data_IF_563595869227
#
_entry.id   IF_563595869227
#
_cell.length_a   1.000
_cell.length_b   1.000
_cell.length_c   1.000
_cell.angle_alpha   90.00
_cell.angle_beta   90.00
_cell.angle_gamma   90.00
#
_symmetry.space_group_name_H-M   'P 1'
#
loop_
_entity.id
_entity.type
_entity.pdbx_description
1 polymer ?
#
# COMPACT_ATOMS: atom_id res chain seq x y z
N UNK A 1 -23.88 22.78 86.28
CA UNK A 1 -24.54 22.04 85.22
C UNK A 1 -24.18 22.45 84.02
N UNK A 2 -23.23 21.86 82.98
CA UNK A 2 -22.90 22.05 82.11
C UNK A 2 -23.00 21.25 80.65
N UNK A 3 -24.05 21.67 80.49
CA UNK A 3 -24.52 20.85 78.82
C UNK A 3 -23.63 21.41 77.62
N UNK A 4 -22.66 20.00 77.23
CA UNK A 4 -21.69 19.90 76.07
C UNK A 4 -23.01 19.43 74.54
N UNK A 5 -22.95 20.81 73.75
CA UNK A 5 -23.67 20.32 72.41
C UNK A 5 -22.65 19.55 71.69
N UNK A 6 -22.47 18.30 70.89
CA UNK A 6 -21.84 17.49 70.23
C UNK A 6 -22.73 17.99 68.74
N UNK A 7 -21.46 18.63 67.99
CA UNK A 7 -21.49 19.06 66.16
C UNK A 7 -21.22 17.37 65.63
N UNK A 8 -22.62 16.84 65.42
CA UNK A 8 -21.94 15.83 63.66
C UNK A 8 -22.12 16.34 62.63
N UNK A 9 -20.44 16.39 61.97
CA UNK A 9 -20.06 17.13 61.05
C UNK A 9 -20.57 16.09 59.88
N UNK A 10 -21.41 16.06 59.26
CA UNK A 10 -21.49 15.03 57.78
C UNK A 10 -20.51 15.05 56.51
N UNK A 11 -19.87 14.50 56.10
CA UNK A 11 -18.89 14.25 54.94
C UNK A 11 -19.60 14.18 53.98
N UNK A 12 -20.08 14.64 53.06
CA UNK A 12 -20.82 14.07 51.67
C UNK A 12 -19.71 13.37 50.69
N UNK A 13 -18.98 12.26 50.30
CA UNK A 13 -18.38 11.68 49.47
C UNK A 13 -18.51 12.22 48.19
N UNK A 14 -18.72 13.01 46.97
CA UNK A 14 -19.24 13.15 45.91
C UNK A 14 -18.13 12.11 45.46
N UNK A 15 -18.25 10.87 44.91
CA UNK A 15 -17.97 10.39 43.89
C UNK A 15 -18.03 10.91 42.36
N UNK A 16 -17.28 11.36 41.51
CA UNK A 16 -17.36 11.04 40.11
C UNK A 16 -16.91 10.53 39.14
N UNK A 17 -18.09 9.40 38.74
CA UNK A 17 -17.83 8.91 37.68
C UNK A 17 -17.50 9.04 36.56
N UNK A 18 -16.14 9.32 36.34
CA UNK A 18 -16.00 9.85 34.54
C UNK A 18 -16.07 8.60 33.83
N UNK A 19 -17.33 8.62 32.77
CA UNK A 19 -17.44 8.05 32.09
C UNK A 19 -16.66 8.02 30.89
N UNK A 20 -15.46 7.10 30.41
CA UNK A 20 -14.70 7.21 29.81
C UNK A 20 -15.07 6.57 28.69
N UNK A 21 -15.84 7.43 27.98
CA UNK A 21 -16.22 7.14 25.88
C UNK A 21 -14.84 6.85 26.00
N UNK A 22 -15.04 5.35 25.31
CA UNK A 22 -13.93 4.52 24.34
C UNK A 22 -14.82 5.43 22.75
N UNK A 23 -14.08 5.87 22.47
CA UNK A 23 -14.08 6.60 21.08
C UNK A 23 -13.20 5.67 19.70
N UNK A 24 -14.31 4.79 19.79
CA UNK A 24 -13.81 3.82 18.82
C UNK A 24 -13.34 4.66 17.42
N UNK A 25 -12.12 4.74 16.68
CA UNK A 25 -12.19 5.96 15.96
C UNK A 25 -12.10 4.37 14.50
N UNK A 26 -13.22 4.66 13.90
CA UNK A 26 -13.55 4.15 12.94
C UNK A 26 -12.51 3.83 11.88
N UNK A 27 -11.62 2.44 11.90
CA UNK A 27 -10.38 2.36 11.27
C UNK A 27 -10.89 2.57 9.87
N UNK A 28 -9.94 3.52 8.64
CA UNK A 28 -10.91 3.91 7.43
C UNK A 28 -10.53 2.11 6.78
N UNK A 29 -11.52 2.09 6.32
CA UNK A 29 -11.84 1.01 4.97
C UNK A 29 -12.35 1.40 3.59
N UNK A 30 -11.52 1.12 2.84
CA UNK A 30 -11.83 1.25 1.60
C UNK A 30 -13.14 0.87 0.65
N UNK A 31 -13.98 1.16 0.26
CA UNK A 31 -15.18 1.48 -0.18
C UNK A 31 -15.17 0.24 -1.30
N UNK A 32 -15.54 -1.21 -1.84
CA UNK A 32 -15.46 -1.70 -2.85
C UNK A 32 -15.13 -0.67 -4.47
N UNK A 33 -15.16 -1.14 -5.43
CA UNK A 33 -15.07 -0.86 -7.04
C UNK A 33 -14.82 -2.16 -7.66
N UNK A 34 -15.54 -2.67 -8.29
CA UNK A 34 -15.16 -3.67 -9.60
C UNK A 34 -14.63 -4.69 -8.83
N UNK A 35 -14.98 -5.25 -7.44
CA UNK A 35 -14.18 -6.08 -7.00
C UNK A 35 -14.47 -8.02 -7.56
N UNK A 36 -15.32 -8.08 -7.81
CA UNK A 36 -15.77 -9.07 -8.21
C UNK A 36 -15.32 -9.35 -9.86
N UNK A 37 -14.76 -8.35 -10.51
CA UNK A 37 -14.02 -8.43 -11.56
C UNK A 37 -12.88 -8.75 -11.80
N UNK A 38 -11.91 -8.35 -10.88
CA UNK A 38 -10.62 -8.37 -9.52
C UNK A 38 -10.24 -9.25 -8.75
N UNK A 39 -11.47 -10.25 -8.62
CA UNK A 39 -11.30 -11.26 -7.73
C UNK A 39 -9.94 -12.35 -7.45
N UNK A 40 -9.23 -12.69 -6.91
CA UNK A 40 -8.62 -13.71 -7.02
C UNK A 40 -9.11 -15.08 -7.53
N UNK A 41 -7.79 -15.59 -8.30
CA UNK A 41 -8.79 -17.09 -8.19
C UNK A 41 -8.26 -17.79 -7.56
N UNK A 42 -8.78 -19.56 -7.44
CA UNK A 42 -8.84 -20.48 -6.36
C UNK A 42 -7.17 -20.31 -5.52
N UNK A 43 -7.14 -20.54 -4.29
CA UNK A 43 -6.55 -20.89 -3.46
C UNK A 43 -6.17 -22.11 -3.72
N UNK A 44 -4.84 -22.60 -3.88
CA UNK A 44 -4.18 -23.77 -4.15
C UNK A 44 -3.67 -24.55 -2.89
N UNK A 45 -2.55 -23.74 -1.94
CA UNK A 45 -2.69 -23.83 -0.42
C UNK A 45 -2.24 -22.33 0.37
N UNK A 46 -2.49 -22.83 1.64
CA UNK A 46 -2.36 -21.43 2.61
C UNK A 46 -1.67 -22.22 3.39
N UNK A 47 -0.57 -21.59 4.19
CA UNK A 47 -0.04 -21.44 5.13
C UNK A 47 -1.09 -21.65 6.61
N UNK A 48 -0.86 -21.64 7.81
CA UNK A 48 -1.88 -21.71 8.76
C UNK A 48 -1.72 -20.51 9.22
N UNK A 49 -1.86 -19.46 9.35
CA UNK A 49 -2.14 -18.03 9.42
C UNK A 49 -2.54 -16.93 8.23
N UNK A 50 -2.45 -17.87 6.66
CA UNK A 50 -2.76 -16.62 5.59
C UNK A 50 -2.05 -16.10 5.46
N UNK A 51 -0.40 -16.28 5.82
CA UNK A 51 0.18 -15.20 5.75
C UNK A 51 0.88 -15.21 4.34
N UNK A 52 1.09 -16.56 3.79
CA UNK A 52 1.44 -17.01 2.63
C UNK A 52 0.45 -17.78 2.09
N UNK A 53 0.13 -17.45 0.63
CA UNK A 53 -1.24 -17.93 -0.05
C UNK A 53 -0.51 -18.48 -1.65
N UNK A 54 -1.01 -19.21 -2.13
CA UNK A 54 -0.31 -19.78 -3.66
C UNK A 54 -2.11 -20.06 -4.47
N UNK A 55 -1.97 -18.98 -5.63
CA UNK A 55 -2.99 -19.11 -6.18
C UNK A 55 -3.18 -19.61 -7.53
N UNK A 56 -4.58 -20.56 -7.91
CA UNK A 56 -4.42 -20.96 -9.29
C UNK A 56 -4.36 -19.97 -10.68
N UNK A 57 -3.27 -19.55 -10.30
CA UNK A 57 -2.85 -18.11 -12.04
C UNK A 57 -3.07 -19.03 -12.98
N UNK A 58 -3.56 -18.34 -13.78
CA UNK A 58 -3.67 -19.17 -15.48
C UNK A 58 -3.99 -17.69 -16.49
N UNK A 59 -2.31 -17.76 -17.23
CA UNK A 59 -2.46 -16.39 -17.69
C UNK A 59 -3.86 -16.40 -18.95
N UNK A 60 -4.31 -17.48 -19.62
CA UNK A 60 -5.03 -17.78 -20.18
C UNK A 60 -6.75 -17.35 -19.56
N UNK A 61 -6.77 -17.74 -19.11
CA UNK A 61 -8.34 -17.90 -17.89
C UNK A 61 -8.02 -16.24 -17.31
N UNK A 62 -6.79 -15.54 -16.90
CA UNK A 62 -7.11 -14.57 -16.05
C UNK A 62 -6.73 -13.49 -16.57
N UNK A 63 -6.15 -13.47 -17.21
CA UNK A 63 -5.39 -12.17 -18.29
C UNK A 63 -6.22 -12.08 -19.59
N UNK A 64 -5.80 -13.07 -20.62
CA UNK A 64 -5.99 -13.05 -22.00
C UNK A 64 -7.58 -13.06 -22.32
N UNK A 65 -8.73 -13.49 -21.25
CA UNK A 65 -9.87 -13.42 -21.28
C UNK A 65 -10.59 -11.89 -20.93
N UNK A 66 -9.90 -11.46 -20.05
CA UNK A 66 -10.04 -10.08 -19.44
C UNK A 66 -9.31 -8.94 -20.48
N UNK A 67 -8.63 -9.26 -21.51
CA UNK A 67 -8.29 -8.22 -22.67
C UNK A 67 -9.00 -8.30 -23.55
N UNK A 68 -8.94 -7.41 -24.49
CA UNK A 68 -9.64 -7.56 -25.80
C UNK A 68 -8.31 -7.78 -26.71
N UNK A 69 -7.38 -7.10 -26.97
CA UNK A 69 -5.20 -7.40 -26.74
C UNK A 69 -4.56 -7.94 -25.82
N UNK A 70 -4.32 -8.97 -25.78
CA UNK A 70 -3.57 -9.16 -24.91
C UNK A 70 -2.18 -8.52 -24.18
N UNK A 71 -2.36 -8.17 -23.11
CA UNK A 71 -1.39 -7.41 -22.07
C UNK A 71 -0.94 -5.76 -22.62
N UNK A 72 -2.09 -5.35 -23.79
CA UNK A 72 -2.06 -4.20 -24.33
C UNK A 72 -3.39 -2.92 -23.74
N UNK A 73 -4.81 -3.89 -23.72
CA UNK A 73 -6.02 -3.15 -23.88
C UNK A 73 -6.66 -4.00 -23.45
N UNK A 74 -7.20 -3.70 -22.29
CA UNK A 74 -8.33 -4.45 -21.26
C UNK A 74 -9.39 -4.16 -22.02
N UNK A 75 -11.21 -4.71 -21.98
CA UNK A 75 -12.39 -4.84 -21.72
C UNK A 75 -12.86 -3.83 -21.25
N UNK A 76 -13.76 -2.97 -21.96
CA UNK A 76 -14.35 -1.70 -21.36
C UNK A 76 -15.16 -1.74 -19.93
N UNK A 77 -15.53 -3.09 -19.77
CA UNK A 77 -16.28 -3.30 -18.38
C UNK A 77 -15.04 -3.56 -17.23
N UNK A 78 -14.27 -3.91 -17.33
CA UNK A 78 -12.93 -3.86 -16.10
C UNK A 78 -12.31 -2.34 -16.29
N UNK A 79 -12.53 -1.23 -16.82
CA UNK A 79 -12.23 0.27 -16.67
C UNK A 79 -13.02 1.52 -16.57
N UNK A 80 -12.77 2.07 -15.22
CA UNK A 80 -13.73 3.29 -15.62
C UNK A 80 -12.97 4.43 -15.90
N UNK A 81 -13.29 5.27 -16.76
CA UNK A 81 -12.06 6.20 -17.72
C UNK A 81 -12.95 7.93 -16.55
N UNK A 82 -13.80 7.87 -15.90
CA UNK A 82 -14.40 8.77 -15.37
C UNK A 82 -13.57 9.50 -14.52
N UNK A 83 -12.38 8.46 -13.81
CA UNK A 83 -11.34 9.02 -12.81
C UNK A 83 -10.71 10.23 -13.56
N UNK A 84 -10.49 10.31 -14.67
CA UNK A 84 -9.41 11.14 -14.78
C UNK A 84 -9.73 13.15 -14.46
N UNK A 85 -11.09 13.14 -14.61
CA UNK A 85 -11.77 14.16 -14.26
C UNK A 85 -10.70 14.92 -13.06
N UNK A 86 -10.30 13.91 -12.28
CA UNK A 86 -9.86 14.29 -11.12
C UNK A 86 -7.70 13.92 -11.25
N UNK A 87 -7.74 13.57 -12.21
CA UNK A 87 -6.47 13.74 -12.70
C UNK A 87 -5.61 14.70 -13.09
N UNK A 88 -3.59 15.06 -12.82
CA UNK A 88 -3.50 16.05 -12.78
C UNK A 88 -2.17 15.28 -13.14
N UNK A 89 -1.62 16.11 -14.52
CA UNK A 89 0.35 16.04 -14.38
C UNK A 89 1.28 17.00 -13.91
N UNK A 90 1.40 16.67 -12.75
CA UNK A 90 2.09 18.01 -12.18
C UNK A 90 3.55 18.03 -11.63
N UNK A 91 4.02 19.01 -11.10
CA UNK A 91 5.80 18.74 -11.10
C UNK A 91 5.98 19.38 -9.71
N UNK A 92 6.20 18.94 -8.77
CA UNK A 92 6.59 19.58 -7.54
C UNK A 92 8.01 19.61 -7.26
N UNK A 93 8.60 21.34 -7.07
CA UNK A 93 9.73 21.55 -7.05
C UNK A 93 10.43 21.09 -5.45
N UNK A 94 11.39 20.50 -5.82
CA UNK A 94 12.26 19.90 -4.28
C UNK A 94 13.84 20.15 -4.29
N UNK A 95 13.97 20.12 -2.65
CA UNK A 95 15.68 20.63 -2.73
C UNK A 95 16.34 19.05 -3.44
N UNK A 96 15.70 18.30 -3.85
CA UNK A 96 16.22 16.74 -4.21
C UNK A 96 16.09 17.31 -6.03
N UNK A 97 15.67 17.75 -6.60
CA UNK A 97 15.24 18.70 -7.68
C UNK A 97 13.70 18.59 -7.90
N UNK A 98 13.25 18.73 -9.27
CA UNK A 98 12.11 18.59 -9.63
C UNK A 98 11.75 17.12 -10.09
N UNK A 99 10.25 16.89 -9.37
CA UNK A 99 9.55 15.83 -9.54
C UNK A 99 8.47 15.80 -10.42
N UNK A 100 8.39 15.21 -11.81
CA UNK A 100 7.22 15.29 -12.48
C UNK A 100 6.20 14.11 -11.58
N UNK A 101 5.02 13.78 -11.76
CA UNK A 101 4.14 13.05 -11.41
C UNK A 101 2.73 13.12 -11.66
N UNK A 102 2.10 12.04 -11.55
CA UNK A 102 1.20 11.87 -11.55
C UNK A 102 -0.49 12.27 -10.58
N UNK A 103 -1.09 13.21 -10.32
CA UNK A 103 -1.56 13.12 -9.12
C UNK A 103 -3.36 12.81 -9.21
N UNK A 104 -4.30 11.46 -8.90
CA UNK A 104 -5.64 11.35 -9.22
C UNK A 104 -6.09 11.15 -7.81
N UNK A 105 -7.47 12.32 -7.32
CA UNK A 105 -7.66 12.47 -6.18
C UNK A 105 -7.68 13.63 -5.47
N UNK A 106 -7.56 13.64 -4.16
CA UNK A 106 -7.37 14.89 -3.37
C UNK A 106 -6.31 15.50 -3.35
N UNK A 107 -5.76 16.27 -3.77
CA UNK A 107 -4.24 16.44 -3.17
C UNK A 107 -4.23 17.45 -1.93
N UNK A 108 -5.33 17.48 -1.06
CA UNK A 108 -5.45 18.16 0.28
C UNK A 108 -6.50 17.74 1.15
N UNK A 109 -5.86 17.08 1.93
CA UNK A 109 -7.25 16.59 2.99
C UNK A 109 -7.38 14.93 2.66
N UNK A 110 -6.58 14.29 2.10
CA UNK A 110 -6.62 12.97 1.39
C UNK A 110 -6.76 12.30 2.93
N UNK A 111 -7.82 11.19 2.30
CA UNK A 111 -7.85 9.93 3.55
C UNK A 111 -6.89 8.96 4.21
N UNK A 112 -6.76 8.50 2.58
CA UNK A 112 -5.23 7.71 2.49
C UNK A 112 -4.69 8.21 1.02
N UNK A 113 -3.25 7.93 1.31
CA UNK A 113 -2.17 8.43 0.04
C UNK A 113 -1.66 7.13 -0.46
N UNK A 114 -1.58 6.75 -1.64
CA UNK A 114 -1.08 5.30 -2.46
C UNK A 114 0.10 5.99 -3.08
N UNK A 115 1.21 5.49 -3.69
CA UNK A 115 2.38 5.97 -4.64
C UNK A 115 2.50 4.51 -5.33
N UNK A 116 3.04 4.32 -6.54
CA UNK A 116 2.93 3.52 -7.56
C UNK A 116 4.46 3.90 -7.91
N UNK A 117 5.29 2.94 -7.74
CA UNK A 117 7.14 3.22 -8.33
C UNK A 117 6.90 2.21 -9.15
N UNK A 118 7.21 3.04 -10.78
CA UNK A 118 7.32 2.17 -11.80
C UNK A 118 8.89 1.19 -11.67
N UNK A 119 8.93 -0.19 -12.58
CA UNK A 119 10.44 -0.62 -12.86
C UNK A 119 11.26 0.01 -13.77
N UNK A 120 11.88 -0.19 -14.33
CA UNK A 120 13.08 0.31 -14.98
C UNK A 120 12.67 0.23 -16.47
N UNK A 121 12.92 0.98 -17.00
CA UNK A 121 11.68 1.19 -18.63
C UNK A 121 10.64 2.09 -18.66
N UNK A 122 9.66 2.28 -17.18
CA UNK A 122 8.88 2.99 -16.84
C UNK A 122 8.69 4.92 -16.89
N UNK A 123 7.71 4.94 -16.15
CA UNK A 123 7.29 6.46 -16.13
C UNK A 123 5.85 6.54 -15.50
N UNK A 124 6.08 7.87 -14.66
CA UNK A 124 4.86 8.22 -14.14
C UNK A 124 3.05 8.10 -15.26
N UNK A 125 3.36 7.61 -16.19
CA UNK A 125 2.63 7.40 -17.22
C UNK A 125 2.00 5.87 -16.93
N UNK A 126 2.81 4.96 -16.44
CA UNK A 126 2.42 2.99 -16.78
C UNK A 126 1.31 3.54 -15.41
N UNK A 127 1.85 4.18 -14.14
CA UNK A 127 1.20 3.42 -12.77
C UNK A 127 -0.35 4.41 -13.17
N UNK A 128 -0.50 5.12 -13.99
CA UNK A 128 -1.78 5.44 -14.01
C UNK A 128 -3.05 5.44 -15.99
N UNK A 129 -1.88 4.58 -16.85
CA UNK A 129 -2.51 3.77 -17.95
C UNK A 129 -4.20 2.97 -17.54
N UNK A 130 -4.87 3.50 -18.25
CA UNK A 130 -6.24 2.70 -18.12
C UNK A 130 -6.01 1.56 -18.57
N UNK A 131 -5.57 1.23 -19.72
CA UNK A 131 -5.99 -0.03 -20.34
C UNK A 131 -5.11 -1.02 -20.45
N UNK A 132 -3.54 -1.29 -20.18
CA UNK A 132 -2.37 -2.02 -20.01
C UNK A 132 -2.51 -2.56 -18.57
N UNK A 133 -1.85 -3.46 -17.73
CA UNK A 133 -1.87 -4.48 -17.24
C UNK A 133 -3.16 -4.68 -16.07
N UNK A 134 -4.22 -5.37 -17.48
CA UNK A 134 -5.61 -5.95 -17.22
C UNK A 134 -6.29 -4.47 -16.45
N UNK A 135 -6.11 -3.61 -16.77
CA UNK A 135 -6.68 -2.57 -15.92
C UNK A 135 -6.58 -2.06 -14.72
N UNK A 136 -5.13 -3.19 -13.76
CA UNK A 136 -5.46 -3.02 -12.56
C UNK A 136 -5.11 -1.75 -11.96
N UNK A 137 -4.34 -0.89 -12.98
CA UNK A 137 -3.81 0.32 -12.08
C UNK A 137 -5.33 1.54 -12.37
N UNK A 138 -6.22 1.35 -13.74
CA UNK A 138 -7.46 1.87 -13.53
C UNK A 138 -8.25 1.31 -12.33
N UNK A 139 -8.35 0.27 -11.91
CA UNK A 139 -9.03 -0.12 -10.93
C UNK A 139 -8.17 0.92 -9.50
N UNK A 140 -7.29 0.82 -9.45
CA UNK A 140 -6.36 1.43 -8.25
C UNK A 140 -6.54 2.81 -7.86
N UNK A 141 -6.94 3.35 -8.99
CA UNK A 141 -7.24 4.99 -9.42
C UNK A 141 -8.50 5.51 -8.67
N UNK A 142 -9.11 4.60 -9.26
CA UNK A 142 -10.72 4.63 -9.14
C UNK A 142 -11.09 4.78 -7.49
N UNK A 143 -10.31 3.26 -7.16
CA UNK A 143 -10.59 2.79 -6.03
C UNK A 143 -10.20 3.98 -4.90
N UNK A 144 -8.83 4.35 -5.28
CA UNK A 144 -8.58 5.30 -4.10
C UNK A 144 -9.29 6.79 -4.09
N UNK A 145 -9.74 6.97 -5.27
CA UNK A 145 -10.13 8.24 -5.49
C UNK A 145 -11.57 8.22 -5.03
N UNK A 146 -11.85 7.24 -5.18
CA UNK A 146 -13.65 7.05 -5.23
C UNK A 146 -13.81 7.11 -3.48
N UNK A 147 -12.73 6.71 -2.87
CA UNK A 147 -12.25 6.61 -1.12
C UNK A 147 -11.83 8.03 -0.74
N UNK A 148 -11.99 9.15 -1.20
CA UNK A 148 -11.31 10.14 -0.48
C UNK A 148 -9.86 10.35 -0.67
N UNK A 149 -9.19 9.40 -1.22
CA UNK A 149 -7.98 9.55 -0.90
C UNK A 149 -6.63 10.02 -1.84
N UNK A 150 -5.96 10.13 -1.99
CA UNK A 150 -4.70 10.92 -3.32
C UNK A 150 -3.75 9.12 -4.31
N UNK A 151 -3.99 9.23 -4.88
CA UNK A 151 -2.96 8.11 -5.71
C UNK A 151 -1.96 9.07 -6.61
N UNK A 152 -0.76 8.79 -6.38
CA UNK A 152 0.21 8.83 -6.85
C UNK A 152 1.32 7.93 -7.85
N UNK A 153 1.27 8.36 -9.29
CA UNK A 153 2.80 7.81 -9.67
C UNK A 153 3.57 9.18 -10.46
N UNK A 154 4.84 8.83 -9.84
CA UNK A 154 5.83 10.07 -10.19
C UNK A 154 7.02 9.27 -11.07
N UNK A 155 7.73 10.16 -11.76
CA UNK A 155 8.64 9.97 -12.68
C UNK A 155 10.02 10.25 -11.47
N UNK A 156 11.23 9.76 -11.71
CA UNK A 156 11.96 9.84 -10.87
C UNK A 156 13.70 9.50 -12.01
N UNK A 157 14.68 10.04 -11.29
CA UNK A 157 15.82 9.79 -11.82
C UNK A 157 16.51 8.45 -12.31
N UNK A 158 16.47 7.69 -11.19
CA UNK A 158 17.12 6.57 -10.86
C UNK A 158 16.55 5.67 -9.87
N UNK A 159 16.75 4.17 -9.74
CA UNK A 159 16.48 3.93 -8.66
C UNK A 159 17.35 3.88 -7.00
N UNK A 160 18.50 4.56 -7.37
CA UNK A 160 19.16 4.97 -6.33
C UNK A 160 18.88 6.25 -5.18
N UNK A 161 19.56 6.14 -4.57
CA UNK A 161 19.82 7.85 -3.62
C UNK A 161 18.93 9.26 -4.20
N UNK A 162 19.62 9.36 -5.26
CA UNK A 162 18.69 10.86 -5.76
C UNK A 162 17.14 10.43 -5.81
N UNK A 163 16.87 9.09 -6.57
CA UNK A 163 15.17 8.89 -6.97
C UNK A 163 14.82 8.89 -5.35
N UNK A 164 14.80 8.15 -4.58
CA UNK A 164 14.72 7.53 -3.19
C UNK A 164 14.32 9.00 -2.26
N UNK A 165 15.27 10.00 -2.64
CA UNK A 165 15.16 11.27 -1.84
C UNK A 165 14.20 12.68 -2.75
N UNK A 166 13.58 12.23 -3.84
CA UNK A 166 13.11 12.92 -4.78
C UNK A 166 11.25 12.28 -4.32
N UNK A 167 11.18 10.70 -4.61
CA UNK A 167 10.40 10.24 -3.79
C UNK A 167 9.95 10.53 -1.96
N UNK A 168 10.68 10.51 -1.73
CA UNK A 168 10.53 11.18 0.09
C UNK A 168 10.09 12.22 -0.09
N UNK A 169 10.16 13.46 -0.19
CA UNK A 169 10.17 14.61 -0.77
C UNK A 169 8.68 14.50 -1.25
N UNK A 170 7.97 14.12 -2.21
CA UNK A 170 6.67 13.68 -2.42
C UNK A 170 5.48 13.46 -1.38
N UNK A 171 6.32 12.33 -0.73
CA UNK A 171 5.79 11.77 0.57
C UNK A 171 5.74 12.84 1.40
N UNK A 172 6.85 13.35 2.00
CA UNK A 172 6.89 14.45 2.95
C UNK A 172 5.46 15.45 2.23
N UNK A 173 5.47 16.22 1.15
CA UNK A 173 4.74 17.22 0.50
C UNK A 173 3.17 16.94 0.72
N UNK A 174 3.10 15.52 0.30
CA UNK A 174 1.44 15.12 0.25
C UNK A 174 1.21 14.85 2.04
N UNK A 175 1.67 14.56 2.51
CA UNK A 175 2.18 14.16 4.39
C UNK A 175 1.28 15.34 4.68
N UNK A 176 1.99 16.41 4.50
CA UNK A 176 1.63 17.78 4.97
C UNK A 176 0.80 18.27 4.97
N UNK A 177 -0.07 18.05 3.36
CA UNK A 177 -0.94 17.96 2.91
C UNK A 177 -2.42 17.56 3.24
N UNK A 178 -2.04 16.18 3.89
CA UNK A 178 -3.49 15.16 4.39
C UNK A 178 -2.56 14.95 5.76
N UNK A 179 -2.99 15.50 6.52
CA UNK A 179 -2.40 15.23 8.78
C UNK A 179 -3.31 13.96 8.62
N UNK A 180 -2.70 12.90 9.07
CA UNK A 180 -3.45 11.58 9.68
C UNK A 180 -3.62 10.78 8.49
N UNK A 181 -3.39 11.06 6.79
CA UNK A 181 -3.59 9.92 5.82
C UNK A 181 -2.82 9.35 6.03
N UNK A 182 -2.96 7.93 5.96
CA UNK A 182 -1.62 6.43 5.79
C UNK A 182 -1.95 6.49 4.07
N UNK A 183 -0.22 6.33 4.65
CA UNK A 183 0.93 6.04 3.22
C UNK A 183 1.08 4.83 2.87
N UNK A 184 0.83 4.83 1.99
CA UNK A 184 1.29 2.90 0.99
C UNK A 184 1.70 3.75 0.25
N UNK A 185 3.46 2.53 -0.11
CA UNK A 185 3.91 2.51 -1.50
C UNK A 185 4.10 1.34 -2.12
N UNK A 186 3.49 1.26 -3.32
CA UNK A 186 3.52 0.15 -4.01
C UNK A 186 4.79 0.04 -4.88
N UNK A 187 5.57 -0.68 -5.42
CA UNK A 187 6.54 -1.11 -6.14
C UNK A 187 6.63 -1.77 -7.06
N UNK A 188 6.66 -1.54 -8.14
CA UNK A 188 6.91 -2.71 -9.42
C UNK A 188 8.24 -2.43 -9.94
N UNK A 189 8.66 -4.12 -10.03
CA UNK A 189 10.10 -4.53 -10.65
C UNK A 189 11.69 -3.64 -9.72
N UNK A 190 12.19 -3.30 -10.41
CA UNK A 190 13.18 -2.08 -9.63
C UNK A 190 12.72 -1.15 -8.89
N UNK A 191 11.35 -0.74 -9.38
CA UNK A 191 10.77 0.35 -8.27
C UNK A 191 10.88 -0.36 -6.48
N UNK A 192 11.27 -1.61 -6.54
CA UNK A 192 11.65 -1.82 -4.80
C UNK A 192 12.83 -1.62 -4.67
N UNK A 193 13.66 -1.24 -4.93
CA UNK A 193 15.12 -0.90 -5.20
C UNK A 193 14.60 0.47 -3.83
N UNK A 194 13.83 1.37 -4.61
CA UNK A 194 13.15 2.62 -3.94
C UNK A 194 12.46 2.50 -2.43
N UNK A 195 12.07 1.31 -2.45
CA UNK A 195 10.56 1.15 -1.69
C UNK A 195 11.59 0.82 -0.17
N UNK A 196 12.59 -0.08 -0.73
CA UNK A 196 13.63 -0.33 0.46
C UNK A 196 14.33 1.05 1.44
N UNK A 197 15.18 1.12 0.63
CA UNK A 197 15.83 3.05 0.77
C UNK A 197 14.67 3.97 1.48
N UNK A 198 13.08 4.24 1.05
CA UNK A 198 12.52 4.81 1.95
C UNK A 198 11.91 4.14 2.55
N UNK A 199 12.05 3.01 3.11
CA UNK A 199 11.49 1.95 4.47
C UNK A 199 12.78 2.34 5.21
N UNK A 200 14.04 2.80 4.36
CA UNK A 200 15.33 3.01 5.73
C UNK A 200 15.75 4.00 5.94
N UNK A 201 15.49 5.36 5.29
CA UNK A 201 15.22 6.45 5.77
C UNK A 201 14.36 6.85 6.88
N UNK A 202 15.19 7.80 8.00
CA UNK A 202 14.73 8.25 9.13
C UNK A 202 13.02 8.75 9.35
N UNK A 203 13.45 9.45 8.52
CA UNK A 203 11.89 10.24 8.48
C UNK A 203 11.04 9.96 7.47
N UNK A 204 10.93 9.24 6.27
CA UNK A 204 10.50 8.78 5.12
C UNK A 204 9.77 7.57 5.89
N UNK A 205 10.78 6.18 6.62
CA UNK A 205 10.56 5.32 7.06
C UNK A 205 9.60 5.38 8.18
N UNK A 206 9.51 6.69 8.78
CA UNK A 206 8.12 6.94 9.87
C UNK A 206 6.93 7.34 9.65
N UNK A 207 7.02 7.68 8.05
CA UNK A 207 5.65 8.29 7.38
C UNK A 207 5.13 6.92 7.15
N UNK A 208 5.66 5.86 6.13
CA UNK A 208 5.02 5.39 5.46
C UNK A 208 4.58 4.15 6.47
N UNK A 209 2.97 3.77 6.10
CA UNK A 209 2.17 3.06 6.91
C UNK A 209 1.92 1.65 6.32
N UNK A 210 2.75 1.64 4.74
CA UNK A 210 2.80 0.25 4.40
C UNK A 210 3.67 -0.03 3.09
N UNK A 211 3.93 -0.95 2.83
CA UNK A 211 4.72 -1.62 1.31
C UNK A 211 4.33 -2.66 0.50
N UNK A 212 3.65 -2.59 -0.84
CA UNK A 212 3.65 -3.48 -1.50
C UNK A 212 4.60 -3.78 -2.65
N UNK A 213 5.41 -4.74 -2.82
CA UNK A 213 6.24 -5.53 -3.25
C UNK A 213 5.95 -6.19 -4.41
N UNK A 214 6.06 -5.55 -5.97
CA UNK A 214 5.18 -6.72 -6.95
C UNK A 214 6.17 -6.66 -8.05
N UNK A 215 6.61 -8.26 -7.79
CA UNK A 215 7.03 -8.69 -8.93
C UNK A 215 8.47 -7.69 -8.78
N UNK A 216 8.86 -8.08 -7.64
CA UNK A 216 10.16 -6.67 -7.15
C UNK A 216 11.24 -7.61 -6.58
N UNK A 217 12.08 -6.39 -6.43
CA UNK A 217 13.44 -7.37 -5.90
C UNK A 217 13.42 -7.07 -4.27
N UNK A 218 14.20 -8.02 -3.54
CA UNK A 218 14.20 -7.78 -2.31
C UNK A 218 15.83 -7.36 -1.40
N UNK A 219 15.66 -6.52 -0.64
CA UNK A 219 16.98 -6.45 0.56
C UNK A 219 16.76 -6.09 1.89
N UNK A 220 17.98 -7.16 2.46
CA UNK A 220 17.56 -7.86 3.49
C UNK A 220 18.31 -6.08 4.49
N UNK A 221 18.66 -5.35 4.33
CA UNK A 221 18.74 -4.43 4.93
C UNK A 221 17.52 -3.72 5.80
N UNK A 222 16.50 -3.84 5.38
CA UNK A 222 14.81 -3.51 5.47
C UNK A 222 14.64 -4.30 7.21
N UNK A 223 15.41 -5.35 7.20
CA UNK A 223 15.39 -5.72 8.93
C UNK A 223 16.04 -5.15 9.77
N UNK A 224 16.50 -4.05 9.50
CA UNK A 224 16.79 -3.20 10.42
C UNK A 224 16.73 -1.55 10.17
N UNK A 225 15.70 -1.47 9.14
CA UNK A 225 15.34 0.11 9.15
C UNK A 225 14.01 0.42 10.23
N UNK A 226 14.40 1.66 10.12
CA UNK A 226 12.97 2.37 10.74
C UNK A 226 11.77 1.85 10.18
N UNK A 227 11.25 1.54 9.26
CA UNK A 227 10.37 0.94 8.80
C UNK A 227 10.13 -0.82 9.61
N UNK A 228 11.32 -1.73 9.47
CA UNK A 228 10.77 -2.24 10.01
C UNK A 228 10.33 -2.41 11.69
N UNK A 229 11.44 -1.73 12.19
CA UNK A 229 11.28 -1.71 13.92
C UNK A 229 9.83 -0.99 14.75
N UNK A 230 8.99 -0.13 13.45
CA UNK A 230 7.99 0.63 13.70
C UNK A 230 6.48 -0.61 12.97
N UNK A 231 7.39 -1.78 12.54
CA UNK A 231 6.14 -3.18 12.14
C UNK A 231 5.24 -2.63 11.05
N UNK A 232 5.94 -1.27 9.96
CA UNK A 232 5.03 -1.36 8.39
C UNK A 232 4.85 -2.48 8.08
N UNK A 233 3.56 -3.09 7.87
CA UNK A 233 2.98 -3.89 6.90
C UNK A 233 3.70 -4.34 5.91
N UNK A 234 4.10 -5.38 5.01
CA UNK A 234 4.61 -5.51 4.10
C UNK A 234 4.15 -6.73 3.37
N UNK A 235 3.12 -6.52 1.68
CA UNK A 235 2.94 -7.71 1.01
C UNK A 235 4.09 -7.65 -0.12
N UNK A 236 4.11 -9.14 -0.40
CA UNK A 236 4.33 -9.23 -1.72
C UNK A 236 3.79 -10.23 -2.27
N UNK A 237 3.26 -9.73 -3.72
CA UNK A 237 3.17 -10.51 -4.98
C UNK A 237 4.09 -10.28 -5.83
N UNK A 238 4.27 -12.16 -6.24
CA UNK A 238 5.24 -13.02 -6.83
C UNK A 238 4.86 -14.03 -7.76
N UNK A 239 5.01 -13.65 -9.51
CA UNK A 239 5.04 -15.00 -10.10
C UNK A 239 5.96 -15.99 -10.01
N UNK A 240 5.21 -17.22 -9.84
CA UNK A 240 6.18 -18.77 -9.82
C UNK A 240 7.19 -18.52 -10.86
N UNK A 241 6.58 -18.08 -12.08
CA UNK A 241 8.14 -18.31 -13.45
C UNK A 241 8.44 -16.76 -13.65
N UNK A 242 8.87 -15.94 -12.64
CA UNK A 242 9.07 -14.71 -12.88
C UNK A 242 10.60 -15.22 -12.73
N UNK A 243 11.12 -14.88 -14.24
CA UNK A 243 12.76 -15.18 -14.39
C UNK A 243 13.60 -13.86 -14.08
N UNK A 244 12.77 -12.48 -13.92
CA UNK A 244 13.81 -11.73 -13.29
C UNK A 244 14.16 -11.42 -11.97
N UNK A 245 13.21 -12.13 -11.05
CA UNK A 245 13.23 -12.21 -9.55
C UNK A 245 12.75 -13.34 -9.52
N UNK A 246 13.60 -14.22 -9.31
CA UNK A 246 13.16 -15.77 -8.94
C UNK A 246 12.19 -15.73 -7.36
N UNK A 247 11.05 -16.79 -7.44
CA UNK A 247 10.31 -16.67 -6.30
C UNK A 247 10.55 -17.09 -5.11
N UNK A 248 11.88 -17.97 -5.12
CA UNK A 248 12.58 -18.58 -3.94
C UNK A 248 13.20 -17.58 -3.28
N UNK A 249 13.74 -16.45 -4.20
CA UNK A 249 14.86 -15.40 -3.29
C UNK A 249 13.65 -14.50 -2.68
N UNK A 250 12.36 -14.48 -3.29
CA UNK A 250 11.44 -13.70 -2.52
C UNK A 250 10.64 -14.14 -0.86
N UNK A 251 10.60 -15.57 -1.57
CA UNK A 251 10.16 -16.12 -0.44
C UNK A 251 11.04 -16.44 0.45
N UNK A 252 12.54 -16.47 0.22
CA UNK A 252 13.26 -16.32 1.43
C UNK A 252 13.35 -15.59 2.20
N UNK A 253 13.50 -13.94 1.49
CA UNK A 253 13.54 -13.20 1.95
C UNK A 253 12.06 -12.79 3.38
N UNK A 254 10.87 -13.23 2.76
CA UNK A 254 9.55 -12.85 3.18
C UNK A 254 9.68 -14.01 4.47
N UNK A 255 10.04 -15.29 4.41
CA UNK A 255 10.99 -16.22 5.71
C UNK A 255 11.57 -15.51 6.76
N UNK A 256 12.86 -14.69 6.22
CA UNK A 256 13.62 -14.04 6.91
C UNK A 256 13.18 -13.01 7.76
N UNK A 257 11.90 -12.10 6.96
CA UNK A 257 10.94 -11.25 8.15
C UNK A 257 10.57 -12.20 9.31
N UNK A 258 9.69 -13.06 8.64
CA UNK A 258 9.19 -13.50 10.05
C UNK A 258 9.91 -14.53 11.09
N UNK A 259 11.64 -15.28 10.86
CA UNK A 259 12.38 -15.32 11.73
C UNK A 259 12.80 -14.47 11.95
N UNK A 260 12.96 -13.13 12.03
CA UNK A 260 13.54 -12.22 12.72
C UNK A 260 12.24 -11.53 14.07
N UNK A 261 10.72 -11.81 13.66
CA UNK A 261 10.07 -11.52 14.23
C UNK A 261 8.01 -12.39 14.05
N UNK A 262 8.02 -13.66 14.38
CA UNK A 262 7.37 -14.05 14.43
C UNK A 262 5.72 -13.88 13.47
N UNK A 263 5.27 -12.67 14.67
CA UNK A 263 4.61 -12.04 14.58
C UNK A 263 4.46 -10.69 13.61
N UNK A 264 5.27 -10.17 12.45
CA UNK A 264 5.49 -9.51 11.75
C UNK A 264 4.36 -9.22 10.80
N UNK A 265 3.84 -8.32 10.51
CA UNK A 265 2.60 -8.12 9.72
C UNK A 265 3.39 -8.30 8.43
N UNK A 266 3.28 -9.17 7.56
CA UNK A 266 3.62 -9.23 6.42
C UNK A 266 2.67 -10.53 5.68
N UNK A 267 2.74 -10.52 4.62
CA UNK A 267 1.71 -10.84 3.20
C UNK A 267 2.42 -11.81 2.02
N UNK A 268 2.61 -12.78 1.93
CA UNK A 268 2.87 -13.31 0.59
C UNK A 268 1.94 -13.68 -0.11
N UNK A 269 1.72 -13.50 -1.48
CA UNK A 269 0.71 -14.05 -2.68
C UNK A 269 1.81 -14.41 -3.69
N UNK A 270 1.62 -15.87 -4.21
CA UNK A 270 2.23 -16.45 -5.18
C UNK A 270 1.21 -17.22 -5.68
N UNK A 271 1.51 -16.28 -6.92
CA UNK A 271 0.66 -16.28 -8.66
C UNK A 271 1.40 -17.34 -9.14
N UNK A 272 0.76 -19.20 -9.07
CA UNK A 272 1.04 -19.93 -9.84
C UNK A 272 1.20 -19.80 -11.53
N UNK A 273 2.32 -20.43 -12.30
CA UNK A 273 2.71 -20.04 -13.06
C UNK A 273 3.13 -18.30 -13.60
N UNK A 274 2.58 -18.17 -12.74
CA UNK A 274 2.94 -16.21 -12.92
C UNK A 274 4.14 -15.63 -13.39
N UNK A 275 4.26 -14.91 -14.32
CA UNK A 275 5.62 -14.38 -14.81
C UNK A 275 5.84 -13.35 -14.24
N UNK A 276 6.69 -12.22 -14.77
CA UNK A 276 7.24 -11.07 -13.96
C UNK A 276 5.98 -9.87 -13.75
N UNK A 277 5.28 -9.84 -14.88
CA UNK A 277 4.36 -8.49 -14.86
C UNK A 277 3.02 -8.98 -14.30
N UNK A 278 2.54 -9.97 -13.92
CA UNK A 278 1.86 -10.92 -13.07
C UNK A 278 1.30 -10.27 -11.74
N UNK A 279 2.04 -10.13 -10.75
CA UNK A 279 1.72 -9.78 -9.75
C UNK A 279 0.94 -8.18 -10.08
N UNK A 280 1.48 -7.04 -10.74
CA UNK A 280 1.23 -5.65 -11.05
C UNK A 280 -0.94 -6.13 -11.39
N UNK A 281 -0.99 -7.11 -12.62
CA UNK A 281 -2.28 -7.19 -13.01
C UNK A 281 -2.70 -7.62 -12.23
N UNK A 282 -2.38 -8.13 -11.19
CA UNK A 282 -3.45 -9.87 -10.52
C UNK A 282 -3.78 -9.06 -8.84
N UNK A 283 -2.86 -8.34 -8.60
CA UNK A 283 -2.84 -7.48 -7.42
C UNK A 283 -4.38 -7.04 -6.57
N UNK A 284 -5.09 -7.80 -5.80
CA UNK A 284 -5.98 -7.67 -5.18
C UNK A 284 -5.62 -6.49 -4.12
N UNK A 285 -6.09 -4.92 -4.65
CA UNK A 285 -5.55 -3.43 -4.30
C UNK A 285 -6.46 -3.43 -3.12
N UNK A 286 -7.97 -3.52 -3.29
CA UNK A 286 -8.50 -3.01 -2.36
C UNK A 286 -8.51 -3.86 -0.78
N UNK A 287 -8.49 -5.62 -0.77
CA UNK A 287 -8.33 -6.25 0.21
C UNK A 287 -6.65 -6.41 0.85
N UNK A 288 -5.89 -6.17 -0.11
CA UNK A 288 -4.31 -5.52 0.23
C UNK A 288 -4.44 -4.51 0.75
N UNK A 289 -4.99 -3.08 0.68
CA UNK A 289 -4.94 -1.54 1.22
C UNK A 289 -6.31 -2.36 2.35
N UNK A 290 -6.91 -2.78 2.62
CA UNK A 290 -7.79 -2.81 4.01
C UNK A 290 -6.81 -3.38 5.14
N UNK A 291 -6.36 -4.89 4.71
CA UNK A 291 -5.57 -5.63 5.46
C UNK A 291 -4.10 -4.67 5.78
N UNK A 292 -3.94 -3.95 5.40
CA UNK A 292 -2.65 -2.68 5.23
C UNK A 292 -3.35 -1.80 6.60
N UNK A 293 -4.04 -1.71 6.57
CA UNK A 293 -4.84 0.03 7.14
C UNK A 293 -5.09 -0.73 8.41
N UNK A 294 -5.44 -2.22 8.44
CA UNK A 294 -5.72 -2.86 9.86
C UNK A 294 -4.63 -3.15 10.74
N UNK A 295 -3.11 -2.94 10.56
CA UNK A 295 -2.22 -3.55 10.75
C UNK A 295 -1.08 -2.07 10.71
N UNK A 296 -1.48 -1.18 10.08
CA UNK A 296 -0.23 0.39 9.93
C UNK A 296 -0.79 0.42 11.45
N UNK A 297 0.76 1.36 11.74
CA UNK A 297 1.10 1.42 13.32
C UNK A 297 0.63 2.99 13.29
#
# INVERSE_FOLDING_TARGET
>A
MAFRALSASHAFLVATFALSVAVHANSLELKPFKDDLFAYPATLSSDSNGAYTVLDYREMRDINQRDEVPEKRVRAQYTDTGVRKVQQDLMLKTDAGDVRHVAVGKTLGAAVIVLYLHGQGGSRKQGVDDFTFGGNFNRLKNLVAGNGGLYISPDFPDFGDKGAAQVAALIDHYGQQSPGAKIFVACGSMGGALCWKLAALNDTGRRIDGLLLLGSLWDESFLASPAFKRRVPVFFGQGSHDVVFPVANQEAFFRSILAKSKTYPTRFVRFETGTHGTPIRMVDWRGTLNWMLSKAP
#
